data_IF_904309891275
#
_entry.id   IF_904309891275
#
_cell.length_a   1.000
_cell.length_b   1.000
_cell.length_c   1.000
_cell.angle_alpha   90.00
_cell.angle_beta   90.00
_cell.angle_gamma   90.00
#
_symmetry.space_group_name_H-M   'P 1'
#
loop_
_entity.id
_entity.type
_entity.pdbx_description
1 polymer ?
#
# COMPACT_ATOMS: atom_id res chain seq x y z
N UNK A 1 39.99 31.48 -3.90
CA UNK A 1 40.38 31.27 -3.00
C UNK A 1 39.88 29.72 -3.07
N UNK A 2 41.18 29.02 -2.52
CA UNK A 2 41.34 27.48 -2.79
C UNK A 2 39.68 26.02 -2.41
N UNK A 3 40.06 25.36 -3.56
CA UNK A 3 39.25 24.19 -3.42
C UNK A 3 39.95 22.98 -2.66
N UNK A 4 39.99 22.62 -1.97
CA UNK A 4 39.97 20.83 -1.50
C UNK A 4 39.38 19.91 -1.95
N UNK A 5 40.26 19.32 -2.76
CA UNK A 5 39.80 17.98 -3.41
C UNK A 5 40.35 17.02 -2.35
N UNK A 6 38.97 16.28 -2.24
CA UNK A 6 38.87 15.18 -0.93
C UNK A 6 39.69 13.60 -2.30
N UNK A 7 40.52 13.35 -2.26
CA UNK A 7 40.90 11.97 -2.48
C UNK A 7 40.54 10.49 -1.78
N UNK A 8 39.83 10.00 -2.69
CA UNK A 8 39.35 8.84 -2.03
C UNK A 8 40.25 8.13 -2.82
N UNK A 9 41.31 7.12 -2.32
CA UNK A 9 42.21 6.20 -2.25
C UNK A 9 41.74 4.96 -1.94
N UNK A 10 41.56 4.10 -2.89
CA UNK A 10 41.17 2.77 -3.10
C UNK A 10 42.72 2.22 -3.28
N UNK A 11 42.52 1.35 -2.26
CA UNK A 11 44.06 0.05 -2.09
C UNK A 11 44.09 -0.67 -3.47
N UNK A 12 45.40 -0.69 -3.81
CA UNK A 12 45.91 -1.39 -5.21
C UNK A 12 45.52 -2.97 -4.61
N UNK A 13 45.48 -3.64 -5.85
CA UNK A 13 45.39 -5.23 -5.00
C UNK A 13 46.77 -6.04 -5.20
N UNK A 14 46.85 -6.75 -4.21
CA UNK A 14 48.25 -7.23 -3.89
C UNK A 14 48.22 -8.50 -4.97
N UNK A 15 49.42 -7.79 -5.55
CA UNK A 15 49.97 -8.99 -6.59
C UNK A 15 50.94 -10.51 -5.93
N UNK A 16 50.08 -11.46 -5.92
CA UNK A 16 50.43 -12.57 -5.51
C UNK A 16 51.15 -13.16 -6.33
N UNK A 17 52.46 -12.62 -6.96
CA UNK A 17 53.54 -13.37 -7.49
C UNK A 17 54.92 -13.47 -7.10
N UNK A 18 54.66 -12.59 -5.86
CA UNK A 18 55.68 -12.33 -5.11
C UNK A 18 56.14 -13.29 -3.65
N UNK A 19 55.56 -14.50 -3.54
CA UNK A 19 55.68 -15.10 -2.65
C UNK A 19 56.84 -16.70 -2.98
N UNK A 20 57.40 -16.41 -3.86
CA UNK A 20 58.33 -17.55 -4.30
C UNK A 20 59.87 -18.11 -4.01
N UNK A 21 60.04 -16.82 -2.47
CA UNK A 21 61.54 -17.36 -1.79
C UNK A 21 61.62 -17.55 -0.45
N UNK A 22 60.97 -18.48 -0.29
CA UNK A 22 61.07 -18.58 1.29
C UNK A 22 61.65 -20.35 0.77
N UNK A 23 62.88 -20.26 1.06
CA UNK A 23 63.98 -20.92 1.87
C UNK A 23 63.40 -22.25 2.46
N UNK A 24 63.61 -23.68 2.09
CA UNK A 24 63.10 -24.49 3.33
C UNK A 24 63.95 -24.67 4.47
N UNK A 25 63.78 -24.85 5.74
CA UNK A 25 64.57 -24.69 6.56
C UNK A 25 65.20 -26.21 6.86
N UNK A 26 66.83 -26.18 7.24
CA UNK A 26 67.56 -27.31 6.70
C UNK A 26 66.93 -28.14 7.74
N UNK A 27 66.71 -29.53 7.28
CA UNK A 27 65.89 -31.03 7.63
C UNK A 27 66.25 -31.40 8.70
N UNK A 28 67.67 -31.09 9.61
CA UNK A 28 68.49 -31.32 10.80
C UNK A 28 68.10 -30.51 11.61
N UNK A 29 67.30 -30.07 11.72
CA UNK A 29 67.06 -28.35 13.02
C UNK A 29 65.28 -29.22 13.40
N UNK A 30 65.04 -29.36 12.70
CA UNK A 30 64.09 -30.00 13.19
C UNK A 30 63.77 -31.71 14.02
N UNK A 31 64.90 -32.28 13.15
CA UNK A 31 65.24 -33.86 14.23
C UNK A 31 65.79 -33.02 15.59
N UNK A 32 66.20 -32.40 16.06
CA UNK A 32 67.04 -32.15 17.01
C UNK A 32 66.01 -31.63 17.77
N UNK A 33 64.99 -30.56 17.66
CA UNK A 33 64.42 -30.21 18.68
C UNK A 33 63.28 -31.25 18.88
N UNK A 34 62.73 -32.31 18.50
CA UNK A 34 62.44 -33.48 18.45
C UNK A 34 62.51 -34.21 19.34
N UNK A 35 63.84 -34.39 19.68
CA UNK A 35 64.68 -35.15 20.43
C UNK A 35 64.77 -34.56 21.97
N UNK A 36 64.36 -33.72 22.43
CA UNK A 36 64.69 -32.98 23.77
C UNK A 36 63.20 -33.08 24.59
N UNK A 37 63.80 -34.08 25.68
CA UNK A 37 62.99 -34.65 26.84
C UNK A 37 61.97 -33.61 27.56
N UNK A 38 62.87 -31.84 27.78
CA UNK A 38 61.94 -31.01 28.37
C UNK A 38 60.91 -30.48 27.34
N UNK A 39 61.02 -30.73 26.14
CA UNK A 39 59.82 -30.15 25.09
C UNK A 39 58.99 -30.96 25.06
N UNK A 40 58.62 -32.76 25.35
CA UNK A 40 57.92 -33.17 25.28
C UNK A 40 57.11 -33.14 26.27
N UNK A 41 58.13 -33.10 27.96
CA UNK A 41 57.14 -32.83 29.00
C UNK A 41 56.53 -31.22 28.99
N UNK A 42 56.74 -29.94 28.13
CA UNK A 42 55.74 -29.11 28.16
C UNK A 42 54.60 -29.00 26.91
N UNK A 43 55.19 -29.95 26.02
CA UNK A 43 53.83 -30.44 25.41
C UNK A 43 52.86 -31.20 25.66
N UNK A 44 53.02 -32.16 26.87
CA UNK A 44 52.28 -32.64 27.47
C UNK A 44 51.58 -32.08 28.61
N UNK A 45 52.11 -30.92 29.30
CA UNK A 45 51.64 -30.01 30.08
C UNK A 45 50.60 -29.11 29.62
N UNK A 46 50.78 -28.39 27.96
CA UNK A 46 50.40 -27.96 27.63
C UNK A 46 48.85 -28.64 26.90
N UNK A 47 49.07 -29.80 26.73
CA UNK A 47 47.86 -30.71 26.10
C UNK A 47 46.94 -31.05 27.62
N UNK A 48 47.64 -31.53 28.61
CA UNK A 48 46.66 -31.51 29.76
C UNK A 48 45.72 -30.10 30.16
N UNK A 49 46.71 -28.56 30.21
CA UNK A 49 46.10 -27.42 30.84
C UNK A 49 44.67 -26.87 29.52
N UNK A 50 44.70 -27.84 28.37
CA UNK A 50 43.74 -27.13 27.51
C UNK A 50 42.60 -28.38 27.19
N UNK A 51 42.96 -29.97 27.89
CA UNK A 51 41.86 -30.65 28.22
C UNK A 51 41.27 -30.31 29.39
N UNK A 52 41.60 -29.37 30.54
CA UNK A 52 40.82 -29.22 31.83
C UNK A 52 40.43 -27.67 31.85
N UNK A 53 40.33 -27.48 30.72
CA UNK A 53 39.14 -25.82 30.78
C UNK A 53 37.81 -26.45 30.58
N UNK A 54 37.05 -27.08 31.67
CA UNK A 54 35.51 -27.20 31.85
C UNK A 54 35.21 -25.91 31.61
N UNK A 55 34.38 -26.34 30.21
CA UNK A 55 33.68 -25.40 29.75
C UNK A 55 32.30 -24.67 31.03
N UNK A 56 32.44 -23.65 31.74
CA UNK A 56 31.66 -23.46 32.57
C UNK A 56 30.21 -23.76 32.70
N UNK A 57 30.05 -24.56 33.49
CA UNK A 57 28.41 -25.55 33.34
C UNK A 57 27.32 -24.60 33.63
N UNK A 58 27.48 -23.82 32.94
CA UNK A 58 25.81 -22.82 33.35
C UNK A 58 24.47 -23.18 34.28
N UNK A 59 24.88 -22.95 35.10
CA UNK A 59 23.55 -23.22 36.27
C UNK A 59 22.45 -23.93 35.27
N UNK A 60 21.85 -24.41 36.05
CA UNK A 60 20.68 -24.82 35.51
C UNK A 60 19.17 -23.48 35.15
N UNK A 61 19.52 -22.92 36.16
CA UNK A 61 18.87 -21.05 36.14
C UNK A 61 19.18 -20.36 34.82
N UNK A 62 20.44 -20.38 34.65
CA UNK A 62 20.31 -19.96 33.28
C UNK A 62 20.16 -20.42 31.90
N UNK A 63 20.38 -21.82 31.92
CA UNK A 63 19.78 -22.63 30.90
C UNK A 63 18.32 -22.59 30.68
N UNK A 64 17.72 -22.27 31.78
CA UNK A 64 15.70 -22.10 31.80
C UNK A 64 15.73 -21.14 31.23
N UNK A 65 16.36 -20.05 32.21
CA UNK A 65 16.26 -18.49 31.27
C UNK A 65 16.58 -18.33 30.06
N UNK A 66 17.81 -18.74 29.24
CA UNK A 66 17.75 -19.40 27.71
C UNK A 66 16.57 -19.63 26.78
N UNK A 67 16.17 -20.82 27.51
CA UNK A 67 14.86 -21.63 27.13
C UNK A 67 13.84 -20.94 26.94
N UNK A 68 13.40 -19.91 28.26
CA UNK A 68 12.53 -19.00 28.08
C UNK A 68 12.50 -17.59 27.19
N UNK A 69 13.98 -17.27 26.92
CA UNK A 69 14.01 -16.14 25.68
C UNK A 69 13.90 -16.32 24.81
N UNK A 70 14.65 -17.51 24.19
CA UNK A 70 14.56 -18.34 23.29
C UNK A 70 12.97 -18.51 22.63
N UNK A 71 11.98 -19.17 23.56
CA UNK A 71 10.51 -19.26 23.40
C UNK A 71 9.47 -17.99 23.10
N UNK A 72 9.62 -17.21 23.97
CA UNK A 72 10.11 -15.89 24.01
C UNK A 72 10.14 -15.01 22.48
N UNK A 73 11.17 -14.94 22.11
CA UNK A 73 11.87 -14.79 20.89
C UNK A 73 10.96 -14.97 19.74
N UNK A 74 10.40 -16.97 19.70
CA UNK A 74 9.80 -17.10 18.33
C UNK A 74 8.44 -17.02 18.63
N UNK A 75 7.59 -16.81 19.74
CA UNK A 75 6.44 -16.43 19.80
C UNK A 75 6.19 -14.91 19.49
N UNK A 76 7.14 -13.60 19.57
CA UNK A 76 7.47 -12.87 19.07
C UNK A 76 7.22 -12.49 17.44
N UNK A 77 8.08 -13.40 17.17
CA UNK A 77 8.18 -13.69 15.77
C UNK A 77 6.83 -14.14 14.97
N UNK A 78 6.65 -14.85 15.67
CA UNK A 78 5.52 -15.96 15.27
C UNK A 78 4.35 -14.78 15.41
N UNK A 79 4.02 -14.00 16.16
CA UNK A 79 2.82 -12.74 16.42
C UNK A 79 2.88 -11.82 15.23
N UNK A 80 4.25 -11.43 14.77
CA UNK A 80 4.94 -10.29 14.04
C UNK A 80 4.24 -11.53 12.57
N UNK A 81 4.59 -12.39 12.24
CA UNK A 81 4.24 -13.16 11.08
C UNK A 81 2.82 -12.94 10.66
N UNK A 82 2.38 -12.98 12.00
CA UNK A 82 0.54 -13.63 11.83
C UNK A 82 0.06 -11.96 11.64
N UNK A 83 0.69 -10.86 12.36
CA UNK A 83 0.17 -9.36 11.91
C UNK A 83 0.79 -9.30 10.25
N UNK A 84 1.59 -9.63 9.72
CA UNK A 84 1.81 -9.39 8.44
C UNK A 84 0.92 -9.93 7.16
N UNK A 85 0.54 -11.59 7.94
CA UNK A 85 -0.20 -12.49 6.95
C UNK A 85 -1.36 -11.76 7.26
N UNK A 86 -2.11 -11.32 8.11
CA UNK A 86 -3.63 -10.91 8.67
C UNK A 86 -3.71 -9.45 7.44
N UNK A 87 -2.68 -8.76 7.53
CA UNK A 87 -2.73 -7.58 6.12
C UNK A 87 -2.70 -8.46 5.05
N UNK A 88 -2.16 -8.71 4.68
CA UNK A 88 -1.52 -9.75 3.25
C UNK A 88 -2.99 -9.72 3.21
N UNK A 89 -3.39 -10.67 3.63
CA UNK A 89 -4.41 -11.56 3.41
C UNK A 89 -5.91 -11.20 3.45
N UNK A 90 -6.26 -9.89 4.17
CA UNK A 90 -7.42 -9.00 4.05
C UNK A 90 -7.76 -8.18 2.65
N UNK A 91 -5.85 -7.66 2.18
CA UNK A 91 -6.02 -7.33 0.90
C UNK A 91 -6.41 -8.19 -0.43
N UNK A 92 -5.93 -9.56 -0.29
CA UNK A 92 -6.22 -10.27 -1.19
C UNK A 92 -7.68 -10.52 -1.28
N UNK A 93 -8.20 -10.85 -0.13
CA UNK A 93 -9.70 -11.25 0.19
C UNK A 93 -10.51 -10.16 -0.70
N UNK A 94 -10.45 -9.05 -0.35
CA UNK A 94 -11.09 -7.75 -0.79
C UNK A 94 -10.77 -7.51 -2.28
N UNK A 95 -9.84 -7.89 -2.78
CA UNK A 95 -9.31 -7.71 -4.27
C UNK A 95 -10.15 -8.49 -4.86
N UNK A 96 -10.57 -9.89 -4.53
CA UNK A 96 -11.14 -11.24 -4.85
C UNK A 96 -12.67 -10.36 -5.13
N UNK A 97 -13.43 -9.99 -3.88
CA UNK A 97 -14.54 -9.77 -3.62
C UNK A 97 -15.09 -8.66 -4.41
N UNK A 98 -13.93 -7.73 -5.03
CA UNK A 98 -13.95 -7.00 -6.25
C UNK A 98 -14.25 -7.15 -7.35
N UNK A 99 -13.61 -8.54 -8.00
CA UNK A 99 -12.96 -8.97 -9.44
C UNK A 99 -14.37 -9.72 -9.26
N UNK A 100 -15.20 -10.67 -8.36
CA UNK A 100 -16.20 -11.06 -8.12
C UNK A 100 -17.70 -10.01 -8.58
N UNK A 101 -17.72 -8.87 -7.97
CA UNK A 101 -18.41 -7.80 -7.77
C UNK A 101 -18.35 -7.22 -9.17
N UNK A 102 -17.13 -7.18 -10.04
CA UNK A 102 -17.47 -6.61 -10.99
C UNK A 102 -17.84 -7.91 -12.63
N UNK A 103 -17.49 -9.24 -12.10
CA UNK A 103 -18.09 -10.20 -13.06
C UNK A 103 -19.00 -10.11 -13.13
N UNK A 104 -20.01 -10.15 -11.79
CA UNK A 104 -21.29 -10.54 -12.03
C UNK A 104 -21.65 -9.25 -12.67
N UNK A 105 -21.48 -8.06 -13.44
CA UNK A 105 -22.52 -7.16 -14.01
C UNK A 105 -21.75 -7.09 -15.35
N UNK A 106 -22.85 -7.44 -16.50
CA UNK A 106 -22.86 -6.79 -17.93
C UNK A 106 -22.26 -6.00 -18.33
N UNK A 107 -20.90 -5.09 -17.37
CA UNK A 107 -20.68 -4.04 -18.20
C UNK A 107 -18.85 -4.13 -19.13
N UNK A 108 -19.64 -3.70 -20.55
CA UNK A 108 -18.53 -3.90 -21.69
C UNK A 108 -17.19 -2.53 -21.07
N UNK A 109 -16.19 -3.56 -21.02
CA UNK A 109 -15.14 -2.97 -21.02
C UNK A 109 -14.61 -1.88 -22.60
N UNK A 110 -14.46 -0.97 -22.43
CA UNK A 110 -14.24 0.10 -23.61
C UNK A 110 -12.59 -0.01 -23.76
N UNK A 111 -11.97 -0.21 -22.72
CA UNK A 111 -10.27 -0.67 -23.15
C UNK A 111 -10.03 -1.46 -23.60
N UNK A 112 -10.58 -2.64 -24.19
CA UNK A 112 -10.47 -4.18 -24.41
C UNK A 112 -10.83 -4.09 -26.07
N UNK A 113 -11.41 -2.82 -26.84
CA UNK A 113 -11.62 -3.29 -28.04
C UNK A 113 -10.20 -3.25 -29.31
N UNK A 114 -9.84 -3.87 -28.75
CA UNK A 114 -8.30 -4.49 -30.01
C UNK A 114 -7.45 -3.54 -30.29
N UNK A 115 -6.91 -2.60 -29.20
CA UNK A 115 -5.49 -2.00 -29.17
C UNK A 115 -5.53 -0.39 -29.67
N UNK A 116 -6.78 -0.17 -29.97
CA UNK A 116 -7.26 1.67 -29.93
C UNK A 116 -7.77 2.02 -29.20
N UNK A 117 -7.00 2.91 -28.06
CA UNK A 117 -7.84 3.51 -27.32
C UNK A 117 -8.36 4.87 -27.73
N UNK A 118 -10.19 4.61 -27.74
CA UNK A 118 -10.80 6.18 -28.23
C UNK A 118 -11.14 6.54 -27.24
N UNK A 119 -10.75 8.27 -27.37
CA UNK A 119 -11.36 9.18 -26.11
C UNK A 119 -12.57 9.39 -26.65
N UNK A 120 -13.29 9.10 -25.37
CA UNK A 120 -14.82 9.62 -25.47
C UNK A 120 -14.85 11.10 -25.09
N UNK A 121 -15.70 11.49 -25.79
CA UNK A 121 -16.45 12.80 -26.55
C UNK A 121 -16.94 14.03 -25.13
N UNK A 122 -16.21 14.36 -24.51
CA UNK A 122 -16.55 15.34 -23.54
C UNK A 122 -18.17 15.86 -23.30
N UNK A 123 -19.27 16.10 -22.56
CA UNK A 123 -19.83 16.44 -22.95
C UNK A 123 -20.24 17.78 -21.10
N UNK A 124 -20.77 18.98 -21.56
CA UNK A 124 -21.25 19.86 -20.47
C UNK A 124 -22.32 19.99 -20.37
N UNK A 125 -22.45 20.39 -19.23
CA UNK A 125 -24.48 20.77 -18.85
C UNK A 125 -24.87 19.38 -17.95
N UNK A 126 -26.06 19.40 -18.56
CA UNK A 126 -26.88 18.61 -17.91
C UNK A 126 -26.08 17.18 -17.69
N UNK A 127 -26.05 16.38 -17.31
CA UNK A 127 -25.75 14.90 -16.92
C UNK A 127 -26.59 14.12 -16.84
N UNK A 128 -26.39 12.70 -17.46
CA UNK A 128 -27.70 12.05 -17.28
C UNK A 128 -27.97 11.43 -15.97
N UNK A 129 -28.75 11.76 -15.27
CA UNK A 129 -29.01 10.83 -13.87
C UNK A 129 -29.26 9.33 -13.63
N UNK A 130 -28.11 8.39 -12.84
CA UNK A 130 -28.77 7.48 -12.75
C UNK A 130 -30.36 6.91 -11.84
N UNK A 131 -30.90 5.89 -12.09
CA UNK A 131 -31.97 5.54 -11.04
C UNK A 131 -31.34 5.21 -9.97
N UNK A 132 -31.94 5.72 -8.78
CA UNK A 132 -32.11 5.44 -7.26
C UNK A 132 -32.49 4.36 -7.23
N UNK A 133 -32.48 2.71 -7.47
CA UNK A 133 -33.56 1.59 -7.03
C UNK A 133 -32.42 0.54 -6.88
N UNK A 134 -30.97 0.61 -6.49
CA UNK A 134 -30.07 -0.38 -6.31
C UNK A 134 -30.26 -0.41 -4.65
N UNK A 135 -29.81 -2.05 -4.42
CA UNK A 135 -30.11 -2.71 -3.02
C UNK A 135 -28.64 -2.42 -2.61
N UNK A 136 -28.68 -2.71 -1.35
CA UNK A 136 -27.46 -2.62 -0.23
C UNK A 136 -26.62 -3.83 -0.89
N UNK A 137 -25.15 -3.40 -1.28
CA UNK A 137 -24.62 -4.46 -1.84
C UNK A 137 -24.59 -4.58 -3.69
N UNK A 138 -25.23 -4.03 -4.26
CA UNK A 138 -25.46 -4.00 -5.95
C UNK A 138 -24.39 -2.89 -6.54
N UNK A 139 -23.72 -3.31 -6.85
CA UNK A 139 -22.64 -2.49 -7.91
C UNK A 139 -23.13 -1.09 -8.88
N UNK A 140 -23.46 -0.16 -8.46
CA UNK A 140 -23.83 1.36 -9.00
C UNK A 140 -22.75 1.96 -10.07
N UNK A 141 -21.35 2.19 -9.10
CA UNK A 141 -20.05 2.70 -10.06
C UNK A 141 -18.85 1.81 -10.19
N UNK A 142 -17.88 2.57 -10.87
CA UNK A 142 -16.61 2.01 -10.71
C UNK A 142 -16.23 3.20 -10.40
N UNK A 143 -14.95 3.23 -9.43
CA UNK A 143 -14.21 4.81 -9.31
C UNK A 143 -12.48 4.70 -10.01
N UNK A 144 -12.31 5.68 -10.57
CA UNK A 144 -10.63 5.36 -10.73
C UNK A 144 -10.24 7.25 -10.67
N UNK A 145 -9.13 6.76 -10.07
CA UNK A 145 -8.08 8.16 -9.55
C UNK A 145 -7.14 7.99 -10.24
N UNK A 146 -6.26 8.13 -11.09
CA UNK A 146 -5.26 8.34 -12.02
C UNK A 146 -3.96 8.62 -10.88
N UNK A 147 -4.20 9.87 -9.68
CA UNK A 147 -3.38 9.73 -8.44
C UNK A 147 -3.17 8.81 -7.99
N UNK A 148 -3.51 7.58 -7.72
CA UNK A 148 -3.26 6.26 -6.78
C UNK A 148 -2.72 5.51 -7.78
N UNK A 149 -2.57 5.75 -8.65
CA UNK A 149 -1.88 4.86 -10.12
C UNK A 149 -2.69 4.78 -11.22
N UNK A 150 -2.07 4.31 -12.15
CA UNK A 150 -2.16 4.05 -13.58
C UNK A 150 -3.58 3.30 -13.56
N UNK A 151 -3.51 2.02 -13.13
CA UNK A 151 -4.27 0.82 -13.37
C UNK A 151 -5.53 0.93 -12.08
N UNK A 152 -5.13 2.14 -11.24
CA UNK A 152 -5.89 1.63 -9.57
C UNK A 152 -7.59 2.17 -9.99
N UNK A 153 -8.17 1.15 -9.70
CA UNK A 153 -9.53 1.47 -9.38
C UNK A 153 -10.70 0.60 -8.50
N UNK A 154 -11.62 1.00 -8.06
CA UNK A 154 -12.28 0.53 -7.24
C UNK A 154 -14.25 0.23 -7.49
N UNK A 155 -14.62 -0.66 -6.95
CA UNK A 155 -16.17 -0.79 -6.82
C UNK A 155 -16.80 -0.06 -6.14
N UNK A 156 -17.82 0.59 -6.58
CA UNK A 156 -18.66 1.56 -5.02
C UNK A 156 -20.16 0.79 -5.66
N UNK A 157 -20.11 0.09 -4.34
CA UNK A 157 -21.92 -0.52 -4.03
C UNK A 157 -22.43 0.64 -3.03
N UNK A 158 -23.74 -0.02 -3.23
CA UNK A 158 -25.29 0.49 -2.76
C UNK A 158 -24.75 0.44 -0.94
N UNK A 159 -24.62 1.14 0.11
CA UNK A 159 -24.65 1.42 1.55
C UNK A 159 -23.00 1.60 1.81
N UNK A 160 -23.16 1.66 3.17
CA UNK A 160 -21.78 1.81 3.99
C UNK A 160 -21.78 1.14 5.32
N UNK A 161 -22.32 0.16 4.92
CA UNK A 161 -22.21 -1.05 6.31
C UNK A 161 -20.94 -1.57 6.48
N UNK A 162 -20.43 -1.70 7.29
CA UNK A 162 -18.92 -2.69 7.70
C UNK A 162 -19.12 -3.83 6.12
N UNK A 163 -20.27 -4.59 6.12
CA UNK A 163 -20.23 -5.69 5.16
C UNK A 163 -19.63 -4.80 3.79
N UNK A 164 -20.49 -3.98 3.16
CA UNK A 164 -20.24 -3.46 2.38
C UNK A 164 -18.59 -3.02 2.04
N UNK A 165 -18.26 -2.41 3.05
CA UNK A 165 -16.95 -1.76 2.88
C UNK A 165 -15.87 -2.47 3.10
N UNK A 166 -16.03 -3.31 3.64
CA UNK A 166 -14.93 -4.86 3.70
C UNK A 166 -14.59 -5.38 2.29
N UNK A 167 -15.85 -6.06 1.98
CA UNK A 167 -15.92 -6.73 0.65
C UNK A 167 -15.64 -5.76 -0.74
N UNK A 168 -16.15 -4.75 -1.18
CA UNK A 168 -16.78 -4.22 -1.82
C UNK A 168 -15.85 -3.13 -2.30
N UNK A 169 -15.12 -1.88 -1.47
CA UNK A 169 -14.10 -1.17 -1.10
C UNK A 169 -14.63 -0.18 -1.09
N UNK A 170 -16.19 0.20 -2.19
CA UNK A 170 -16.03 1.20 -1.40
C UNK A 170 -17.70 1.82 -1.38
N UNK A 171 -18.23 2.54 -0.70
CA UNK A 171 -19.70 2.17 -0.37
C UNK A 171 -20.53 3.65 -0.83
N UNK A 172 -22.06 3.62 -0.98
CA UNK A 172 -22.48 4.64 -1.45
C UNK A 172 -23.33 5.07 -0.28
N UNK A 173 -23.27 6.34 0.25
CA UNK A 173 -23.90 6.89 1.22
C UNK A 173 -25.58 7.13 0.50
N UNK A 174 -26.47 6.14 0.72
CA UNK A 174 -28.10 5.87 0.34
C UNK A 174 -28.92 6.69 0.21
N UNK A 175 -28.56 8.01 1.05
CA UNK A 175 -29.23 9.44 1.28
C UNK A 175 -28.60 10.13 0.54
N UNK A 176 -27.90 10.38 -0.14
CA UNK A 176 -27.02 11.22 -1.19
C UNK A 176 -27.45 11.11 -2.15
N UNK A 177 -26.97 11.76 -3.24
CA UNK A 177 -26.96 12.06 -4.37
C UNK A 177 -26.64 11.01 -5.30
N UNK A 178 -26.93 10.14 -6.36
CA UNK A 178 -26.25 9.54 -7.36
C UNK A 178 -25.35 10.15 -8.75
N UNK A 179 -24.94 9.53 -9.13
CA UNK A 179 -23.41 10.21 -9.86
C UNK A 179 -24.10 11.23 -10.78
N UNK A 180 -23.39 12.17 -11.18
CA UNK A 180 -24.15 13.41 -11.81
C UNK A 180 -25.35 13.92 -11.72
N UNK A 181 -25.66 13.70 -11.03
CA UNK A 181 -27.30 14.59 -10.14
C UNK A 181 -26.56 16.07 -9.30
N UNK A 182 -27.48 16.91 -9.36
CA UNK A 182 -27.20 18.11 -8.88
C UNK A 182 -27.19 17.64 -7.63
N UNK A 183 -26.26 18.37 -6.34
CA UNK A 183 -25.91 17.59 -5.19
C UNK A 183 -24.85 17.24 -4.86
N UNK A 184 -24.71 16.02 -3.81
CA UNK A 184 -23.60 15.41 -3.38
C UNK A 184 -23.94 14.11 -3.70
N UNK A 185 -22.80 13.23 -4.65
CA UNK A 185 -22.71 11.92 -4.53
C UNK A 185 -21.57 11.68 -3.35
N UNK A 186 -21.70 10.80 -2.30
CA UNK A 186 -20.78 10.50 -1.72
C UNK A 186 -20.86 9.24 -1.40
N UNK A 187 -19.76 8.84 -0.96
CA UNK A 187 -19.01 7.74 -1.00
C UNK A 187 -17.89 7.68 0.48
N UNK A 188 -17.96 6.38 1.06
CA UNK A 188 -16.67 5.88 2.31
C UNK A 188 -15.82 4.35 1.79
N UNK A 189 -15.05 4.90 2.24
CA UNK A 189 -14.02 3.66 2.03
C UNK A 189 -13.06 3.76 3.28
N UNK A 190 -12.31 2.64 3.38
CA UNK A 190 -11.35 2.30 4.52
C UNK A 190 -10.35 3.10 3.64
N UNK A 191 -9.70 3.66 5.08
CA UNK A 191 -8.19 4.27 4.83
C UNK A 191 -6.92 3.59 5.21
N UNK A 192 -7.01 2.36 6.09
CA UNK A 192 -6.04 1.12 6.43
C UNK A 192 -7.05 -0.01 5.99
N UNK A 193 -6.54 -1.22 6.16
CA UNK A 193 -7.25 -2.65 5.85
C UNK A 193 -7.29 -2.78 4.56
N UNK A 194 -8.87 -4.05 4.32
CA UNK A 194 -9.13 -4.19 3.43
C UNK A 194 -8.83 -3.66 1.92
N UNK A 195 -7.41 -3.74 1.36
CA UNK A 195 -7.36 -3.08 0.31
C UNK A 195 -7.30 -1.64 0.26
N UNK A 196 -7.39 -1.03 1.17
CA UNK A 196 -7.03 0.60 1.68
C UNK A 196 -7.43 1.42 0.22
N UNK A 197 -8.81 1.40 0.32
CA UNK A 197 -9.16 1.93 -1.28
C UNK A 197 -9.12 3.40 -0.84
N UNK A 198 -9.39 3.92 0.07
CA UNK A 198 -9.34 5.40 -0.26
C UNK A 198 -7.75 5.70 1.07
N UNK A 199 -6.59 5.05 1.71
CA UNK A 199 -5.23 5.17 1.55
C UNK A 199 -4.62 6.12 1.21
N UNK A 200 -4.36 6.76 0.28
CA UNK A 200 -3.96 7.63 -0.49
C UNK A 200 -4.54 8.94 -1.03
N UNK A 201 -5.68 9.37 -0.16
CA UNK A 201 -6.34 10.42 -0.45
C UNK A 201 -5.45 11.49 0.07
N UNK A 202 -4.64 11.46 0.72
CA UNK A 202 -3.87 12.61 1.27
C UNK A 202 -2.71 13.13 -0.12
N UNK A 203 -2.28 12.35 -1.16
CA UNK A 203 -1.80 12.54 -2.44
C UNK A 203 -2.77 13.14 -3.70
N UNK A 204 -3.77 13.29 -2.91
CA UNK A 204 -4.95 14.49 -4.32
C UNK A 204 -4.21 15.51 -4.13
N UNK A 205 -4.30 16.54 -5.46
CA UNK A 205 -3.74 17.55 -5.58
C UNK A 205 -4.89 18.63 -6.21
N UNK A 206 -5.31 19.47 -6.24
CA UNK A 206 -5.88 20.23 -7.16
C UNK A 206 -6.18 20.05 -8.27
N UNK A 207 -7.64 19.75 -8.93
CA UNK A 207 -7.44 19.82 -10.36
C UNK A 207 -7.51 18.08 -10.68
N UNK A 208 -6.68 17.53 -9.50
CA UNK A 208 -6.55 15.62 -10.45
C UNK A 208 -8.27 15.75 -10.41
N UNK A 209 -8.37 14.14 -11.21
CA UNK A 209 -8.88 13.52 -11.76
C UNK A 209 -9.92 12.67 -11.20
N UNK A 210 -11.23 12.75 -10.42
CA UNK A 210 -11.77 11.56 -9.66
C UNK A 210 -12.89 11.15 -10.76
N UNK A 211 -12.87 9.97 -11.10
CA UNK A 211 -13.52 9.11 -12.65
C UNK A 211 -14.62 8.37 -11.64
N UNK A 212 -15.92 8.79 -12.59
CA UNK A 212 -16.75 7.61 -11.92
C UNK A 212 -17.56 7.44 -13.08
N UNK A 213 -17.64 5.91 -13.54
CA UNK A 213 -17.75 4.71 -14.32
C UNK A 213 -19.27 4.25 -13.81
N UNK A 214 -20.38 4.87 -14.61
CA UNK A 214 -21.40 3.88 -14.10
C UNK A 214 -21.82 3.03 -15.71
N UNK A 215 -22.81 1.96 -15.89
CA UNK A 215 -22.81 1.10 -17.07
C UNK A 215 -22.60 1.99 -18.42
N UNK A 216 -22.79 2.99 -18.69
CA UNK A 216 -23.74 3.93 -19.40
C UNK A 216 -22.90 5.24 -19.59
N UNK A 217 -22.41 6.02 -18.50
CA UNK A 217 -21.95 7.03 -18.53
C UNK A 217 -20.75 6.99 -17.59
N UNK A 218 -19.37 7.90 -18.58
CA UNK A 218 -18.65 8.85 -17.11
C UNK A 218 -18.83 9.76 -16.69
N UNK A 219 -18.48 10.03 -15.27
CA UNK A 219 -18.70 11.19 -14.32
C UNK A 219 -17.01 11.72 -14.60
N UNK A 220 -16.75 12.61 -14.98
CA UNK A 220 -15.29 13.22 -14.40
C UNK A 220 -15.71 14.65 -13.54
N UNK A 221 -14.87 14.18 -12.53
CA UNK A 221 -15.09 15.39 -10.96
C UNK A 221 -13.65 15.69 -11.11
N UNK A 222 -13.23 16.91 -10.97
CA UNK A 222 -11.84 17.49 -10.48
C UNK A 222 -11.89 17.80 -8.87
N UNK A 223 -11.32 16.84 -7.96
CA UNK A 223 -10.61 17.36 -7.12
C UNK A 223 -9.94 18.59 -6.74
N UNK A 224 -11.03 19.12 -5.74
CA UNK A 224 -10.96 20.80 -5.04
C UNK A 224 -10.21 21.21 -3.88
N UNK A 225 -10.77 20.20 -2.38
CA UNK A 225 -10.15 20.23 -1.79
C UNK A 225 -10.27 19.26 -0.45
N UNK A 226 -9.46 19.25 0.66
CA UNK A 226 -10.28 18.45 1.43
C UNK A 226 -10.42 19.05 3.28
N UNK A 227 -10.98 18.25 3.97
CA UNK A 227 -11.11 19.05 5.05
C UNK A 227 -10.94 17.54 6.23
N UNK A 228 -10.81 18.04 7.26
CA UNK A 228 -10.49 17.02 8.40
C UNK A 228 -11.60 17.32 9.62
N UNK A 229 -13.02 16.74 9.97
CA UNK A 229 -13.73 16.66 10.66
C UNK A 229 -13.93 15.89 12.19
N UNK A 230 -15.02 15.67 12.75
CA UNK A 230 -15.45 14.72 13.49
C UNK A 230 -15.87 13.76 13.24
N UNK A 231 -16.01 12.48 13.43
CA UNK A 231 -17.21 11.61 12.67
C UNK A 231 -18.36 11.75 12.71
N UNK A 232 -18.94 12.91 13.82
CA UNK A 232 -20.48 13.51 14.32
C UNK A 232 -20.73 14.49 12.89
N UNK A 233 -20.14 15.08 12.54
CA UNK A 233 -19.95 16.08 11.37
C UNK A 233 -20.78 15.66 10.33
N UNK A 234 -22.46 15.58 9.58
CA UNK A 234 -22.82 14.94 9.05
C UNK A 234 -22.98 15.98 7.62
N UNK A 235 -22.35 17.08 7.97
CA UNK A 235 -22.34 18.14 7.38
C UNK A 235 -22.42 18.16 5.27
N UNK A 236 -20.64 17.16 5.92
CA UNK A 236 -20.01 16.68 4.45
C UNK A 236 -20.69 16.25 3.85
N UNK A 237 -21.65 15.19 3.59
CA UNK A 237 -22.63 14.41 3.07
C UNK A 237 -23.83 15.05 2.48
N UNK A 238 -23.94 16.55 2.80
CA UNK A 238 -25.63 17.12 2.39
C UNK A 238 -25.24 17.46 1.03
N UNK A 239 -26.76 17.71 0.29
CA UNK A 239 -26.73 17.55 -0.89
C UNK A 239 -25.65 19.01 -1.33
N UNK A 240 -25.79 19.77 -0.60
CA UNK A 240 -24.60 21.34 -0.19
C UNK A 240 -23.29 20.94 0.89
N UNK A 241 -22.58 20.83 0.87
CA UNK A 241 -21.84 20.65 2.04
C UNK A 241 -20.96 21.97 2.03
N UNK A 242 -21.14 22.35 1.63
CA UNK A 242 -20.61 24.34 1.58
C UNK A 242 -21.54 25.00 2.17
N UNK A 243 -22.79 24.75 1.97
CA UNK A 243 -23.97 25.16 2.76
C UNK A 243 -25.20 24.42 2.86
N UNK A 244 -25.01 23.64 3.93
CA UNK A 244 -26.48 22.52 4.23
C UNK A 244 -27.38 22.99 4.00
N UNK A 245 -27.54 24.87 4.59
CA UNK A 245 -29.27 25.70 4.64
C UNK A 245 -29.35 25.65 2.80
N UNK A 246 -29.14 25.76 2.19
CA UNK A 246 -28.62 26.42 0.68
C UNK A 246 -28.94 24.83 -0.23
N UNK A 247 -29.96 24.94 -1.51
CA UNK A 247 -30.09 24.45 -2.20
C UNK A 247 -28.69 23.90 -2.87
N UNK A 248 -28.51 22.94 -3.50
CA UNK A 248 -27.43 22.60 -4.49
C UNK A 248 -27.81 23.18 -5.62
N UNK A 249 -26.34 23.98 -6.44
CA UNK A 249 -26.55 23.99 -7.72
C UNK A 249 -25.35 23.58 -8.32
N UNK A 250 -24.38 22.85 -7.57
CA UNK A 250 -23.17 22.04 -8.28
C UNK A 250 -23.84 20.50 -8.07
N UNK A 251 -22.55 19.41 -8.92
CA UNK A 251 -22.75 18.06 -9.17
C UNK A 251 -21.03 18.10 -8.14
N UNK A 252 -21.11 17.64 -7.08
CA UNK A 252 -19.85 17.09 -6.60
C UNK A 252 -19.93 15.59 -6.01
N UNK A 253 -19.09 15.32 -5.99
CA UNK A 253 -18.49 14.05 -5.17
C UNK A 253 -17.68 14.51 -4.06
N UNK A 254 -18.03 13.62 -3.32
CA UNK A 254 -17.47 13.53 -1.27
C UNK A 254 -16.88 11.91 -1.36
N UNK A 255 -15.55 11.91 -0.97
CA UNK A 255 -14.74 11.12 -0.47
C UNK A 255 -14.50 10.83 0.97
N UNK A 256 -14.83 10.09 1.69
CA UNK A 256 -14.57 10.18 3.02
C UNK A 256 -14.24 9.01 3.64
N UNK A 257 -13.25 9.09 4.77
CA UNK A 257 -12.45 8.03 5.58
C UNK A 257 -11.96 8.46 6.49
N UNK A 258 -11.21 7.27 7.26
CA UNK A 258 -10.73 7.32 8.34
C UNK A 258 -9.60 8.21 8.48
N UNK A 259 -9.26 9.06 9.70
CA UNK A 259 -7.84 9.67 10.20
C UNK A 259 -7.87 9.77 11.74
N UNK A 260 -6.64 9.66 11.85
CA UNK A 260 -5.07 9.14 11.05
C UNK A 260 -4.84 8.40 10.25
N UNK A 261 -4.30 8.08 9.40
CA UNK A 261 -3.74 6.85 8.99
C UNK A 261 -2.94 5.84 9.99
N UNK A 262 -2.99 5.04 10.23
CA UNK A 262 -2.22 3.58 10.75
C UNK A 262 -2.23 3.77 12.21
N UNK A 263 -3.20 4.64 12.83
CA UNK A 263 -3.56 5.13 13.96
C UNK A 263 -5.08 4.47 14.66
N UNK A 264 -5.35 4.96 15.62
CA UNK A 264 -7.37 4.49 16.01
C UNK A 264 -7.60 6.05 15.47
N UNK A 265 -8.68 5.76 14.53
CA UNK A 265 -8.88 6.68 13.73
C UNK A 265 -9.97 7.61 15.15
N UNK A 266 -9.86 9.03 15.03
CA UNK A 266 -10.67 10.22 15.94
C UNK A 266 -11.63 10.85 15.33
N UNK A 267 -10.60 10.73 13.71
CA UNK A 267 -11.59 12.08 12.99
C UNK A 267 -11.82 11.04 11.41
N UNK A 268 -12.46 12.24 10.57
CA UNK A 268 -12.33 11.82 9.66
C UNK A 268 -11.88 12.95 7.96
N UNK A 269 -11.11 12.26 7.32
CA UNK A 269 -10.55 12.96 6.08
C UNK A 269 -11.64 13.06 5.25
N UNK A 270 -12.17 14.08 4.60
CA UNK A 270 -13.18 14.26 3.81
C UNK A 270 -12.42 15.17 2.01
N UNK A 271 -12.47 14.11 1.09
CA UNK A 271 -12.47 14.98 -0.04
C UNK A 271 -13.22 15.46 -1.37
N UNK A 272 -13.26 16.68 -1.61
CA UNK A 272 -13.93 16.70 -2.56
C UNK A 272 -13.64 17.03 -3.83
N UNK A 273 -14.57 17.15 -5.01
CA UNK A 273 -14.35 17.08 -6.23
C UNK A 273 -15.93 17.65 -6.59
N UNK A 274 -15.56 18.33 -7.79
CA UNK A 274 -16.54 19.35 -8.75
C UNK A 274 -16.85 18.41 -10.10
N UNK A 275 -18.10 18.25 -10.75
CA UNK A 275 -18.00 17.54 -12.05
C UNK A 275 -17.53 18.59 -13.53
N UNK A 276 -16.76 18.20 -13.56
CA UNK A 276 -15.95 18.90 -15.23
C UNK A 276 -16.74 18.75 -16.51
N UNK A 277 -17.00 17.83 -16.59
CA UNK A 277 -17.77 17.01 -17.38
C UNK A 277 -18.55 15.51 -17.08
N UNK A 278 -19.18 14.83 -18.66
CA UNK A 278 -19.42 13.37 -18.55
C UNK A 278 -19.18 12.93 -19.70
N UNK A 279 -19.00 11.96 -20.24
CA UNK A 279 -19.39 11.38 -21.68
C UNK A 279 -19.83 9.64 -21.58
N UNK A 280 -20.22 9.57 -22.79
CA UNK A 280 -20.93 7.90 -22.97
C UNK A 280 -19.87 6.84 -23.03
N UNK A 281 -19.92 5.65 -22.12
CA UNK A 281 -19.07 4.68 -22.32
C UNK A 281 -19.22 4.37 -23.36
N UNK A 282 -19.89 3.83 -24.51
CA UNK A 282 -19.69 3.95 -25.86
C UNK A 282 -19.32 4.52 -26.68
N UNK A 283 -18.66 6.04 -26.34
CA UNK A 283 -18.11 6.52 -26.87
C UNK A 283 -16.40 6.11 -26.71
N UNK A 284 -16.18 5.69 -25.87
CA UNK A 284 -14.71 5.22 -25.67
C UNK A 284 -14.26 5.83 -24.22
N UNK A 285 -13.09 6.35 -23.53
CA UNK A 285 -12.61 6.11 -22.23
C UNK A 285 -12.50 7.89 -22.35
N UNK A 286 -12.28 8.47 -21.18
CA UNK A 286 -12.03 9.75 -20.64
C UNK A 286 -10.61 10.06 -21.30
N UNK A 287 -10.11 11.22 -21.42
CA UNK A 287 -8.70 11.57 -21.98
C UNK A 287 -7.85 11.14 -20.57
N UNK A 288 -7.75 11.24 -19.49
CA UNK A 288 -7.55 11.12 -18.15
C UNK A 288 -7.00 9.72 -18.05
N UNK A 289 -7.85 9.14 -18.71
CA UNK A 289 -7.52 7.73 -18.01
C UNK A 289 -6.57 7.06 -19.82
N UNK A 290 -6.92 7.59 -20.66
CA UNK A 290 -5.69 7.28 -22.06
C UNK A 290 -4.30 7.47 -21.89
N UNK A 291 -3.82 8.60 -21.19
CA UNK A 291 -2.42 9.40 -21.19
C UNK A 291 -2.08 8.20 -20.02
N UNK A 292 -2.16 7.67 -19.06
CA UNK A 292 -1.81 6.99 -17.96
C UNK A 292 -0.96 6.04 -18.64
N UNK A 293 -1.90 5.11 -19.72
CA UNK A 293 -1.27 3.69 -20.35
C UNK A 293 0.48 4.10 -21.57
N UNK A 294 1.32 5.25 -20.96
CA UNK A 294 2.31 5.83 -22.12
C UNK A 294 3.31 6.14 -20.91
N UNK A 295 3.52 5.73 -19.70
CA UNK A 295 4.66 6.04 -18.64
C UNK A 295 5.16 4.74 -18.67
#
# INVERSE_FOLDING_TARGET
>A
MRHGRHNSGVPAPIDLASVSDVQPFPEDDAARMAADPANASRARSRRAAVRGASSPQRSPAWQALGICAELLITAAVICALYIVWQMWWTGVEAERAQNETTQSVDWSDPSNNGGTVTIAKAQEGDAPVQPKDAKYGDLIAQIYIPRFGSQWHRNIVEGTTLEQLNRHGLGHYDTTQMPGQVGNFAVAGHRNGYGQPLGDVDKLQEGDPIIVRTKDYWYVYHYTRYEIVLPTDVHVIAPNPEDSTANPTKRMITLTTCEPKYSTPTHRWISYGELAYWAKVSDGVPKELATTDSS
#
